data_IF_569617275688
#
_entry.id   IF_569617275688
#
_cell.length_a   1.000
_cell.length_b   1.000
_cell.length_c   1.000
_cell.angle_alpha   90.00
_cell.angle_beta   90.00
_cell.angle_gamma   90.00
#
_symmetry.space_group_name_H-M   'P 1'
#
loop_
_entity.id
_entity.type
_entity.pdbx_description
1 polymer ?
#
# COMPACT_ATOMS: atom_id res chain seq x y z
N UNK A 1 2.84 -8.19 10.41
CA UNK A 1 3.85 -7.79 11.21
C UNK A 1 2.96 -6.60 10.42
N UNK A 2 3.30 -6.49 8.75
CA UNK A 2 2.89 -4.54 8.30
C UNK A 2 1.35 -4.04 8.78
N UNK A 3 0.61 -4.84 8.63
CA UNK A 3 -1.11 -4.44 9.17
C UNK A 3 -1.18 -3.89 10.89
N UNK A 4 -0.08 -4.62 11.56
CA UNK A 4 0.42 -3.66 12.67
C UNK A 4 0.76 -2.78 13.14
N UNK A 5 2.19 -2.31 12.27
CA UNK A 5 2.79 -1.23 11.86
C UNK A 5 2.36 -0.05 11.50
N UNK A 6 1.26 -0.44 10.07
CA UNK A 6 0.31 1.02 9.91
C UNK A 6 -0.96 1.20 10.55
N UNK A 7 -1.55 0.14 10.95
CA UNK A 7 -2.36 0.38 12.14
C UNK A 7 -1.59 1.19 13.53
N UNK A 8 -0.42 1.06 13.95
CA UNK A 8 0.18 1.95 14.67
C UNK A 8 0.22 3.24 14.41
N UNK A 9 0.80 3.49 12.91
CA UNK A 9 1.02 4.91 12.18
C UNK A 9 -0.12 5.50 12.42
N UNK A 10 -1.23 5.17 11.78
CA UNK A 10 -2.59 5.29 11.63
C UNK A 10 -3.01 5.90 13.25
N UNK A 11 -2.95 4.88 14.18
CA UNK A 11 -3.40 5.37 15.21
C UNK A 11 -2.63 6.75 16.11
N UNK A 12 -1.29 6.60 15.93
CA UNK A 12 -0.41 7.91 16.13
C UNK A 12 -0.84 9.38 15.72
N UNK A 13 -1.41 9.28 14.39
CA UNK A 13 -2.01 10.45 13.72
C UNK A 13 -3.20 11.19 13.75
N UNK A 14 -4.20 9.93 14.41
CA UNK A 14 -5.47 10.55 15.01
C UNK A 14 -5.48 10.83 16.15
N UNK A 15 -4.60 10.06 16.79
CA UNK A 15 -3.77 10.24 18.39
C UNK A 15 -3.69 12.25 18.40
N UNK A 16 -2.18 12.14 17.42
CA UNK A 16 -2.30 13.49 17.21
C UNK A 16 -2.74 14.92 16.56
N UNK A 17 -4.32 14.32 15.88
CA UNK A 17 -5.33 15.30 15.27
C UNK A 17 -6.69 15.48 16.69
N UNK A 18 -6.67 14.57 17.45
CA UNK A 18 -7.88 14.31 18.26
C UNK A 18 -8.48 16.03 18.76
N UNK A 19 -7.80 16.90 19.25
CA UNK A 19 -8.77 17.62 19.18
C UNK A 19 -9.30 18.43 18.27
N UNK A 20 -8.25 18.28 16.88
CA UNK A 20 -9.08 18.76 15.29
C UNK A 20 -10.90 17.95 15.50
N UNK A 21 -10.17 16.28 15.32
CA UNK A 21 -11.59 15.98 15.38
C UNK A 21 -12.46 15.63 16.22
N UNK A 22 -12.39 16.32 17.85
CA UNK A 22 -13.12 16.94 18.28
C UNK A 22 -14.15 18.00 17.65
N UNK A 23 -13.39 18.93 18.13
CA UNK A 23 -14.03 20.29 17.38
C UNK A 23 -14.88 19.88 15.97
N UNK A 24 -14.17 18.95 15.18
CA UNK A 24 -15.02 19.17 13.65
C UNK A 24 -16.18 18.33 14.24
N UNK A 25 -15.90 17.42 15.39
CA UNK A 25 -17.89 16.51 15.71
C UNK A 25 -18.68 17.80 16.42
N UNK A 26 -17.82 18.46 16.91
CA UNK A 26 -18.61 19.21 17.69
C UNK A 26 -20.10 20.54 16.39
N UNK A 27 -19.15 20.68 15.75
CA UNK A 27 -19.65 21.21 14.28
C UNK A 27 -20.49 20.79 13.99
N UNK A 28 -20.84 19.88 13.43
CA UNK A 28 -21.50 18.61 13.06
C UNK A 28 -20.75 18.06 11.76
N UNK A 29 -19.21 17.63 11.76
CA UNK A 29 -18.70 17.10 10.95
C UNK A 29 -19.43 15.29 11.01
N UNK A 30 -19.33 14.87 9.77
CA UNK A 30 -19.42 13.31 9.58
C UNK A 30 -18.55 12.43 10.12
N UNK A 31 -18.76 11.42 10.05
CA UNK A 31 -17.61 10.51 10.29
C UNK A 31 -16.95 10.00 9.18
N UNK A 32 -17.31 10.31 8.04
CA UNK A 32 -16.91 10.24 6.43
C UNK A 32 -16.10 11.56 6.31
N UNK A 33 -16.21 12.03 6.73
CA UNK A 33 -15.03 13.64 6.33
C UNK A 33 -14.01 13.19 6.95
N UNK A 34 -14.01 12.88 8.39
CA UNK A 34 -12.68 12.19 9.51
C UNK A 34 -12.28 11.10 8.33
N UNK A 35 -12.94 10.70 8.14
CA UNK A 35 -12.14 9.11 7.47
C UNK A 35 -11.29 9.83 6.08
N UNK A 36 -11.73 10.34 5.39
CA UNK A 36 -10.92 10.47 3.91
C UNK A 36 -9.44 10.97 4.17
N UNK A 37 -8.88 11.55 4.72
CA UNK A 37 -7.51 11.93 5.03
C UNK A 37 -6.44 10.70 5.32
N UNK A 38 -7.04 9.83 5.86
CA UNK A 38 -6.38 8.52 6.23
C UNK A 38 -6.64 6.94 5.30
N UNK A 39 -7.79 7.00 4.52
CA UNK A 39 -7.80 6.81 3.32
C UNK A 39 -6.48 6.92 2.61
N UNK A 40 -6.39 8.19 2.42
CA UNK A 40 -5.40 9.11 1.35
C UNK A 40 -4.19 8.42 1.52
N UNK A 41 -3.73 8.50 3.09
CA UNK A 41 -2.32 7.84 3.64
C UNK A 41 -2.38 6.28 3.08
N UNK A 42 -3.26 5.40 3.54
CA UNK A 42 -3.33 4.32 3.10
C UNK A 42 -3.23 4.08 1.82
N UNK A 43 -3.85 4.58 1.03
CA UNK A 43 -3.62 4.79 -0.88
C UNK A 43 -1.89 4.68 -1.17
N UNK A 44 -1.57 6.07 -0.58
CA UNK A 44 -0.24 6.49 -1.02
C UNK A 44 0.45 5.45 -0.50
N UNK A 45 0.84 4.75 0.79
CA UNK A 45 1.38 3.62 1.27
C UNK A 45 1.35 2.63 0.46
N UNK A 46 0.57 2.29 -0.03
CA UNK A 46 -0.25 1.26 -0.88
C UNK A 46 0.40 0.98 -2.41
N UNK A 47 0.29 2.09 -3.02
CA UNK A 47 1.13 2.66 -4.13
C UNK A 47 2.62 2.82 -4.19
N UNK A 48 2.98 3.41 -2.88
CA UNK A 48 4.54 3.69 -2.61
C UNK A 48 5.24 1.95 -2.42
N UNK A 49 4.04 1.03 -1.37
CA UNK A 49 4.62 0.11 -1.42
C UNK A 49 4.90 -1.00 -2.86
N UNK A 50 3.76 -0.78 -3.74
CA UNK A 50 3.76 -1.51 -4.81
C UNK A 50 4.52 -1.25 -5.93
N UNK A 51 5.12 0.18 -5.96
CA UNK A 51 5.80 1.18 -6.85
C UNK A 51 7.43 0.28 -6.32
N UNK A 52 7.63 -0.05 -5.10
CA UNK A 52 9.03 -0.35 -4.43
C UNK A 52 9.19 -1.58 -4.31
N UNK A 53 8.27 -2.32 -4.51
CA UNK A 53 8.36 -4.17 -5.38
C UNK A 53 8.65 -4.08 -6.66
N UNK A 54 7.72 -3.31 -7.27
CA UNK A 54 7.85 -3.34 -8.95
C UNK A 54 9.27 -3.04 -9.12
N UNK A 55 9.90 -2.07 -8.77
CA UNK A 55 10.97 -1.45 -9.20
C UNK A 55 12.42 -3.05 -8.79
N UNK A 56 11.99 -3.32 -7.19
CA UNK A 56 12.66 -4.67 -6.76
C UNK A 56 12.66 -5.97 -7.65
N UNK A 57 11.54 -6.46 -8.11
CA UNK A 57 11.24 -7.42 -9.40
C UNK A 57 12.14 -6.96 -10.45
N UNK A 58 11.97 -6.04 -10.79
CA UNK A 58 12.09 -5.49 -12.36
C UNK A 58 13.86 -5.61 -12.49
N UNK A 59 14.22 -4.59 -10.92
CA UNK A 59 16.10 -4.79 -11.02
C UNK A 59 16.77 -6.09 -10.63
N UNK A 60 16.03 -7.21 -10.18
CA UNK A 60 16.21 -8.48 -9.93
C UNK A 60 16.45 -9.21 -10.96
N UNK A 61 15.10 -9.23 -11.91
CA UNK A 61 15.53 -9.93 -13.02
C UNK A 61 16.32 -8.86 -14.40
N UNK A 62 17.06 -7.56 -13.97
CA UNK A 62 17.95 -7.19 -14.96
C UNK A 62 18.84 -7.59 -14.45
N UNK A 63 19.12 -7.55 -13.25
CA UNK A 63 20.15 -8.46 -12.93
C UNK A 63 20.74 -9.90 -13.12
N UNK A 64 19.48 -10.89 -13.18
CA UNK A 64 20.01 -12.32 -13.48
C UNK A 64 19.33 -12.65 -15.16
N UNK A 65 19.53 -11.30 -15.61
CA UNK A 65 19.17 -11.28 -17.20
C UNK A 65 20.16 -12.31 -17.67
N UNK A 66 21.42 -11.35 -17.78
CA UNK A 66 22.75 -11.73 -17.35
C UNK A 66 23.69 -12.91 -17.50
N UNK A 67 23.26 -13.51 -16.36
CA UNK A 67 23.45 -14.81 -16.05
C UNK A 67 22.57 -15.83 -17.01
N UNK A 68 21.20 -15.64 -17.14
CA UNK A 68 20.31 -16.26 -17.50
C UNK A 68 20.28 -16.69 -18.79
N UNK A 69 20.94 -15.51 -19.32
CA UNK A 69 21.19 -15.79 -20.93
C UNK A 69 22.16 -16.98 -21.48
N UNK A 70 23.53 -16.65 -20.37
CA UNK A 70 24.25 -17.26 -20.87
C UNK A 70 23.90 -18.94 -20.31
N UNK A 71 23.22 -18.91 -19.33
CA UNK A 71 22.71 -20.43 -19.31
C UNK A 71 21.81 -20.77 -20.07
N UNK A 72 20.92 -20.22 -20.55
CA UNK A 72 19.60 -20.53 -21.86
C UNK A 72 20.64 -20.73 -23.62
N UNK A 73 21.57 -20.07 -23.60
CA UNK A 73 22.55 -20.30 -24.51
C UNK A 73 23.03 -21.41 -24.88
N UNK A 74 23.87 -22.10 -23.38
CA UNK A 74 24.52 -23.24 -23.56
C UNK A 74 23.51 -24.58 -23.44
N UNK A 75 22.17 -24.62 -22.77
CA UNK A 75 21.37 -25.25 -22.77
C UNK A 75 20.39 -25.61 -24.87
N UNK A 76 20.54 -24.34 -25.53
CA UNK A 76 20.01 -24.35 -27.06
C UNK A 76 18.57 -24.09 -27.10
N UNK A 77 18.02 -23.34 -25.57
CA UNK A 77 17.09 -22.83 -25.63
C UNK A 77 16.71 -21.32 -25.71
N UNK A 78 16.02 -20.72 -26.33
CA UNK A 78 15.49 -19.35 -26.44
C UNK A 78 14.85 -19.02 -25.51
N UNK A 79 15.22 -19.36 -24.46
CA UNK A 79 14.49 -18.83 -23.50
C UNK A 79 14.65 -17.46 -23.27
N UNK A 80 13.86 -15.87 -23.30
CA UNK A 80 13.90 -14.84 -23.06
C UNK A 80 13.37 -14.60 -21.61
N UNK A 81 13.98 -14.10 -20.36
CA UNK A 81 14.02 -13.65 -19.28
C UNK A 81 12.57 -12.68 -19.49
N UNK A 82 11.30 -12.87 -19.55
CA UNK A 82 10.26 -11.56 -19.71
C UNK A 82 10.10 -10.84 -18.54
N UNK A 83 9.89 -9.49 -18.65
CA UNK A 83 9.91 -8.75 -17.34
C UNK A 83 8.51 -8.75 -17.02
N UNK A 84 7.76 -8.47 -16.05
CA UNK A 84 6.91 -8.02 -15.46
C UNK A 84 5.91 -6.95 -16.61
N UNK A 85 5.18 -8.16 -17.52
CA UNK A 85 4.45 -7.84 -18.41
C UNK A 85 3.96 -6.63 -18.40
N UNK A 86 3.21 -5.71 -18.99
CA UNK A 86 2.65 -3.86 -18.38
C UNK A 86 1.41 -4.36 -17.82
N UNK A 87 0.47 -5.97 -18.10
CA UNK A 87 -0.58 -5.86 -17.52
C UNK A 87 0.06 -6.64 -15.85
N UNK A 88 0.88 -7.15 -15.61
CA UNK A 88 1.05 -7.81 -14.51
C UNK A 88 2.26 -6.70 -13.68
N UNK A 89 2.52 -5.74 -14.24
CA UNK A 89 2.86 -3.99 -13.69
C UNK A 89 1.54 -3.50 -12.84
N UNK A 90 0.68 -3.53 -14.24
CA UNK A 90 -0.70 -2.81 -13.56
C UNK A 90 -1.12 -3.34 -12.32
N UNK A 91 -1.57 -4.58 -12.61
CA UNK A 91 -2.46 -5.70 -11.76
C UNK A 91 -1.56 -5.40 -10.71
N UNK A 92 -0.23 -5.52 -10.12
CA UNK A 92 0.67 -5.71 -8.93
C UNK A 92 0.34 -4.18 -8.31
N UNK A 93 0.31 -3.06 -8.97
CA UNK A 93 0.10 -1.42 -9.22
C UNK A 93 -1.17 -1.03 -8.10
N UNK A 94 -2.43 -1.95 -8.97
CA UNK A 94 -3.44 -2.00 -9.04
C UNK A 94 -3.86 -2.59 -7.45
N UNK A 95 -3.47 -3.86 -7.52
CA UNK A 95 -3.56 -4.80 -6.09
C UNK A 95 -2.66 -4.21 -4.42
N UNK A 96 -1.70 -3.49 -4.79
CA UNK A 96 -0.88 -3.06 -3.60
C UNK A 96 -1.73 -1.27 -3.27
N UNK A 97 -2.59 -0.96 -4.36
CA UNK A 97 -3.39 0.35 -4.22
C UNK A 97 -4.34 -0.34 -3.39
N UNK A 98 -5.47 -1.28 -3.97
CA UNK A 98 -6.39 -1.70 -3.37
C UNK A 98 -5.76 -2.29 -1.86
N UNK A 99 -4.88 -3.05 -1.71
CA UNK A 99 -4.56 -3.62 -0.34
C UNK A 99 -4.46 -2.44 0.64
N UNK A 100 -3.83 -1.16 0.11
CA UNK A 100 -3.66 -0.39 1.08
C UNK A 100 -4.68 0.48 1.46
N UNK A 101 -5.77 0.50 0.67
CA UNK A 101 -7.00 1.26 0.65
C UNK A 101 -7.78 0.68 1.86
N UNK A 102 -7.93 -0.89 1.65
CA UNK A 102 -8.69 -2.12 1.96
C UNK A 102 -7.87 -2.08 3.71
N UNK A 103 -6.67 -1.91 3.56
CA UNK A 103 -5.91 -1.76 5.14
C UNK A 103 -6.13 -0.57 6.12
N UNK A 104 -6.25 0.50 5.35
CA UNK A 104 -6.66 1.70 5.87
C UNK A 104 -7.98 1.50 5.85
N UNK A 105 -8.91 1.46 5.36
CA UNK A 105 -10.41 1.26 5.91
C UNK A 105 -10.82 0.71 6.54
N UNK A 106 -10.13 -0.67 6.98
CA UNK A 106 -10.35 -1.36 8.04
C UNK A 106 -9.52 -1.16 9.26
N UNK A 107 -8.37 -0.54 9.57
CA UNK A 107 -7.82 0.44 10.50
C UNK A 107 -8.69 1.12 11.14
N UNK A 108 -8.95 2.04 9.81
CA UNK A 108 -9.54 3.67 10.47
C UNK A 108 -11.09 3.22 11.13
N UNK A 109 -11.74 1.77 10.76
CA UNK A 109 -13.21 1.40 11.00
C UNK A 109 -12.99 1.33 12.35
N UNK A 110 -11.97 0.47 12.72
CA UNK A 110 -11.55 -0.21 14.28
C UNK A 110 -11.20 0.76 14.88
N UNK A 111 -10.10 1.50 14.96
CA UNK A 111 -9.91 2.76 15.71
C UNK A 111 -10.82 3.86 16.22
N UNK A 112 -11.63 4.28 14.84
CA UNK A 112 -13.05 5.20 15.12
C UNK A 112 -14.08 4.96 16.47
N UNK A 113 -14.29 3.44 15.84
CA UNK A 113 -15.39 3.31 16.92
C UNK A 113 -14.75 2.81 18.37
N UNK A 114 -13.33 2.94 18.73
CA UNK A 114 -12.89 3.15 20.26
C UNK A 114 -13.04 4.73 20.51
N UNK A 115 -13.11 5.81 20.03
CA UNK A 115 -13.16 6.73 20.06
C UNK A 115 -14.61 7.42 20.49
N UNK A 116 -15.83 6.96 19.63
CA UNK A 116 -17.07 6.95 20.38
C UNK A 116 -17.48 6.83 22.04
N UNK A 117 -17.71 8.89 22.17
CA UNK A 117 -18.27 9.12 23.37
C UNK A 117 -19.21 8.05 23.88
N UNK A 118 -19.53 7.48 24.77
CA UNK A 118 -20.79 7.18 25.32
C UNK A 118 -21.83 8.47 25.63
#
# INVERSE_FOLDING_TARGET
AVLLVVGNTIRLEIQNRREEIVVAKLIGATDGFIRRPFLYSGLWHGLLGAALAWLLVEGALALLAGPAARLAELYGSAWRLAGLGPGASLGLLAGGAALGLAGAWLAVARHLREIEPA
#
